data_IF_086091088935
#
_entry.id   IF_086091088935
#
_cell.length_a   1.000
_cell.length_b   1.000
_cell.length_c   1.000
_cell.angle_alpha   90.00
_cell.angle_beta   90.00
_cell.angle_gamma   90.00
#
_symmetry.space_group_name_H-M   'P 1'
#
loop_
_entity.id
_entity.type
_entity.pdbx_description
1 polymer ?
#
# COMPACT_ATOMS: atom_id res chain seq x y z
N UNK A 1 -5.27 -6.57 -11.42
CA UNK A 1 -5.16 -5.35 -11.32
C UNK A 1 -3.96 -5.55 -10.83
N UNK A 2 -3.49 -4.06 -10.96
CA UNK A 2 -2.05 -4.41 -10.02
C UNK A 2 -2.13 -3.02 -8.99
N UNK A 3 -1.47 -3.63 -8.18
CA UNK A 3 -1.83 -2.66 -6.88
C UNK A 3 -0.29 -1.97 -6.75
N UNK A 4 0.28 -0.82 -5.70
CA UNK A 4 0.83 -0.19 -4.53
C UNK A 4 1.36 -0.20 -3.74
N UNK A 5 1.86 0.69 -3.11
CA UNK A 5 1.96 1.30 -1.96
C UNK A 5 2.15 2.52 -2.18
N UNK A 6 1.74 3.71 -1.84
CA UNK A 6 1.77 5.34 -1.42
C UNK A 6 2.00 5.43 -0.19
N UNK A 7 2.42 6.64 -0.13
CA UNK A 7 2.91 7.03 1.69
C UNK A 7 1.88 8.29 1.72
N UNK A 8 1.63 8.40 2.99
CA UNK A 8 0.62 9.22 3.53
C UNK A 8 1.87 9.76 4.69
N UNK A 9 2.09 11.22 4.47
CA UNK A 9 3.40 11.84 5.29
C UNK A 9 2.23 12.73 6.59
N UNK A 10 2.97 12.80 7.65
CA UNK A 10 2.35 13.42 8.61
C UNK A 10 2.31 14.67 8.39
N UNK A 11 2.04 15.83 9.40
CA UNK A 11 2.07 17.38 9.42
C UNK A 11 3.36 18.27 8.88
N UNK A 12 4.44 16.71 9.10
CA UNK A 12 6.36 17.29 9.07
C UNK A 12 6.35 17.27 7.45
N UNK A 13 5.77 17.10 6.40
CA UNK A 13 5.14 16.34 5.63
C UNK A 13 6.51 15.12 4.94
N UNK A 14 7.47 14.69 3.89
CA UNK A 14 8.05 13.84 3.62
C UNK A 14 9.73 14.22 4.54
N UNK A 15 9.72 15.44 5.18
CA UNK A 15 10.89 15.31 6.18
C UNK A 15 10.40 14.49 7.46
N UNK A 16 9.20 14.61 7.83
CA UNK A 16 8.66 13.75 8.83
C UNK A 16 8.56 12.11 9.12
N UNK A 17 9.32 11.66 7.79
CA UNK A 17 9.19 10.70 6.89
C UNK A 17 7.45 9.64 6.95
N UNK A 18 7.52 9.08 6.49
CA UNK A 18 6.40 8.17 6.55
C UNK A 18 5.71 7.79 7.07
N UNK A 19 4.17 8.74 7.51
CA UNK A 19 3.39 8.34 8.49
C UNK A 19 2.59 6.80 8.51
N UNK A 20 2.01 6.42 7.46
CA UNK A 20 1.21 5.11 6.95
C UNK A 20 1.52 5.11 5.27
N UNK A 21 1.61 3.63 4.95
CA UNK A 21 1.34 3.19 3.45
C UNK A 21 0.38 3.26 3.26
N UNK A 22 -0.07 3.40 2.14
CA UNK A 22 -1.63 2.46 1.59
C UNK A 22 -1.64 2.06 0.29
N UNK A 23 -2.33 0.94 0.32
CA UNK A 23 -2.89 0.23 -0.93
C UNK A 23 -2.95 0.84 -1.91
N UNK A 24 -3.33 1.14 -3.06
CA UNK A 24 -3.77 1.76 -4.04
C UNK A 24 -3.78 0.96 -5.12
N UNK A 25 -4.77 1.49 -6.35
CA UNK A 25 -5.17 0.71 -7.59
C UNK A 25 -3.86 1.34 -8.52
N UNK A 26 -3.77 0.94 -9.14
CA UNK A 26 -2.45 1.45 -10.48
C UNK A 26 -3.22 2.40 -11.15
N UNK A 27 -4.42 2.26 -11.51
CA UNK A 27 -5.44 3.07 -12.12
C UNK A 27 -6.07 4.90 -11.57
N UNK A 28 -5.41 4.36 -9.81
CA UNK A 28 -5.62 5.77 -9.30
C UNK A 28 -5.31 5.81 -8.12
N UNK A 29 -3.50 6.32 -8.33
CA UNK A 29 -2.74 6.24 -7.21
C UNK A 29 -2.68 7.29 -6.24
N UNK A 30 -3.35 8.22 -6.64
CA UNK A 30 -4.01 9.46 -5.46
C UNK A 30 -4.81 9.26 -4.57
N UNK A 31 -5.54 7.66 -4.87
CA UNK A 31 -6.29 7.39 -3.49
C UNK A 31 -6.16 6.07 -3.09
N UNK A 32 -6.01 5.49 -1.78
CA UNK A 32 -6.03 5.14 -0.86
C UNK A 32 -7.29 3.87 -1.44
N UNK A 33 -7.63 2.35 -1.26
CA UNK A 33 -8.78 1.29 -1.20
C UNK A 33 -9.24 2.13 0.17
N UNK A 34 -8.85 2.54 0.99
CA UNK A 34 -9.56 3.48 2.26
C UNK A 34 -10.32 4.50 1.92
N UNK A 35 -10.09 5.19 0.36
CA UNK A 35 -10.92 6.50 0.10
C UNK A 35 -9.92 7.79 1.02
N UNK A 36 -8.74 7.44 1.67
CA UNK A 36 -7.70 8.90 1.62
C UNK A 36 -7.27 9.45 0.70
N UNK A 37 -6.87 10.56 0.60
CA UNK A 37 -6.79 11.18 -0.85
C UNK A 37 -5.36 11.30 -0.47
N UNK A 38 -3.98 11.29 -0.89
CA UNK A 38 -2.36 10.83 -1.38
C UNK A 38 -1.65 12.00 -2.25
N UNK A 39 -0.68 12.51 -1.44
CA UNK A 39 -0.04 13.06 -3.03
C UNK A 39 0.02 12.86 -4.15
N UNK A 40 0.16 13.53 -5.20
CA UNK A 40 0.77 13.16 -6.66
C UNK A 40 1.96 12.67 -6.92
N UNK A 41 2.71 13.42 -6.01
CA UNK A 41 4.51 12.93 -5.50
C UNK A 41 4.47 11.92 -4.68
N UNK A 42 3.49 11.78 -3.86
CA UNK A 42 4.11 11.16 -2.84
C UNK A 42 5.01 9.65 -2.85
N UNK A 43 6.24 9.27 -1.94
CA UNK A 43 6.80 8.47 -3.03
C UNK A 43 5.78 6.78 -2.71
N UNK A 44 6.19 6.14 -3.91
CA UNK A 44 5.66 4.66 -4.07
C UNK A 44 6.39 3.71 -3.56
N UNK A 45 5.99 2.65 -3.45
CA UNK A 45 6.44 1.01 -3.02
C UNK A 45 6.09 -0.06 -3.80
N UNK A 46 6.84 -0.88 -4.56
CA UNK A 46 5.78 -2.22 -5.28
C UNK A 46 4.77 -2.82 -4.01
N UNK A 47 3.88 -3.44 -4.23
CA UNK A 47 3.17 -4.26 -3.90
C UNK A 47 3.54 -5.28 -3.00
N UNK A 48 4.88 -6.13 -3.35
CA UNK A 48 5.57 -6.84 -2.54
C UNK A 48 6.42 -6.55 -1.21
N UNK A 49 6.73 -5.43 -1.01
CA UNK A 49 6.17 -4.26 -0.11
C UNK A 49 5.70 -4.43 1.02
N UNK A 50 4.28 -5.13 0.55
CA UNK A 50 3.54 -5.17 2.08
C UNK A 50 3.30 -5.98 2.52
N UNK A 51 3.30 -6.39 4.16
CA UNK A 51 3.82 -6.93 5.40
C UNK A 51 5.28 -7.18 5.40
N UNK A 52 6.14 -6.18 4.82
CA UNK A 52 7.74 -6.52 5.33
C UNK A 52 7.55 -5.57 6.00
N UNK A 53 6.62 -5.48 7.07
CA UNK A 53 7.16 -4.55 8.45
C UNK A 53 6.55 -3.07 8.09
N UNK A 54 6.32 -2.36 7.09
CA UNK A 54 5.92 -1.56 6.93
C UNK A 54 4.80 -1.03 7.53
N UNK A 55 4.59 0.39 8.46
CA UNK A 55 3.19 0.60 8.73
C UNK A 55 1.81 0.79 7.77
N UNK A 56 1.64 -0.31 7.41
CA UNK A 56 0.50 -0.29 6.59
C UNK A 56 -1.22 0.20 7.09
N UNK A 57 -1.75 0.88 6.13
CA UNK A 57 -3.03 0.56 6.80
C UNK A 57 -4.57 -0.32 6.19
N UNK A 58 -4.57 -0.60 7.78
CA UNK A 58 -5.25 -2.12 7.92
C UNK A 58 -6.69 -2.33 7.10
N UNK A 59 -7.21 -0.93 6.62
CA UNK A 59 -8.38 -0.68 5.96
C UNK A 59 -7.67 -1.35 4.77
N UNK A 60 -7.16 -0.45 3.96
CA UNK A 60 -6.49 -1.04 2.72
C UNK A 60 -5.92 -2.41 2.44
N UNK A 61 -5.28 -2.84 3.46
CA UNK A 61 -4.77 -4.15 3.34
C UNK A 61 -6.27 -5.42 3.95
N UNK A 62 -7.12 -4.94 4.24
CA UNK A 62 -8.15 -5.96 4.40
C UNK A 62 -9.08 -5.73 3.02
N UNK A 63 -8.71 -4.92 2.16
CA UNK A 63 -9.26 -4.72 1.12
C UNK A 63 -8.75 -5.40 0.08
N UNK A 64 -7.67 -5.24 -0.15
CA UNK A 64 -6.62 -5.46 -1.04
C UNK A 64 -6.59 -7.12 -1.18
N UNK A 65 -7.21 -8.25 0.10
CA UNK A 65 -6.90 -9.34 0.20
C UNK A 65 -8.24 -10.02 -0.23
N UNK A 66 -9.04 -9.19 -0.81
CA UNK A 66 -10.57 -9.03 -1.35
C UNK A 66 -10.13 -9.41 -2.64
N UNK A 67 -9.42 -8.53 -3.09
CA UNK A 67 -8.98 -8.53 -4.87
C UNK A 67 -7.87 -9.26 -5.13
N UNK A 68 -7.10 -9.52 -4.25
CA UNK A 68 -6.12 -10.50 -4.67
C UNK A 68 -6.20 -12.12 -4.17
N UNK A 69 -6.60 -13.00 -4.54
CA UNK A 69 -6.52 -14.14 -4.42
C UNK A 69 -5.08 -14.84 -3.85
N UNK A 70 -5.11 -15.18 -2.80
CA UNK A 70 -4.16 -16.12 -2.20
C UNK A 70 -4.05 -17.48 -2.91
N UNK A 71 -2.82 -17.47 -3.65
CA UNK A 71 -2.67 -18.62 -4.78
C UNK A 71 -1.41 -19.32 -4.08
N UNK A 72 -1.91 -20.26 -3.14
CA UNK A 72 -0.49 -20.72 -1.93
C UNK A 72 0.87 -20.96 -3.26
N UNK A 73 0.77 -21.17 -4.95
CA UNK A 73 2.16 -21.26 -5.93
C UNK A 73 2.65 -20.23 -5.84
N UNK A 74 2.34 -18.70 -5.16
CA UNK A 74 2.86 -18.21 -5.61
C UNK A 74 3.46 -17.55 -3.76
N UNK A 75 3.40 -18.43 -3.11
CA UNK A 75 4.53 -18.57 -1.46
C UNK A 75 4.97 -20.04 -1.41
N UNK A 76 5.02 -20.94 -2.72
CA UNK A 76 5.39 -22.00 -2.22
C UNK A 76 7.09 -21.73 -1.96
N UNK A 77 7.51 -21.82 -0.83
CA UNK A 77 9.06 -21.72 -0.79
C UNK A 77 9.57 -20.87 0.23
N UNK A 78 8.39 -20.21 1.00
CA UNK A 78 8.71 -19.25 2.01
C UNK A 78 8.07 -20.44 3.09
N UNK A 79 8.61 -21.01 3.91
CA UNK A 79 9.06 -21.59 4.85
C UNK A 79 10.12 -21.56 6.11
#
# INVERSE_FOLDING_TARGET
MAHLLRAEYGPSGPAGGVARWHVVRDTDPSHGMCGAELASDAESRPEEAWGTGLHCCQQCGSLYLHEVPFLRSDHAGRT
#
